data_IF_381216548185
#
_entry.id   IF_381216548185
#
_cell.length_a   1.000
_cell.length_b   1.000
_cell.length_c   1.000
_cell.angle_alpha   90.00
_cell.angle_beta   90.00
_cell.angle_gamma   90.00
#
_symmetry.space_group_name_H-M   'P 1'
#
loop_
_entity.id
_entity.type
_entity.pdbx_description
1 polymer ?
#
# COMPACT_ATOMS: atom_id res chain seq x y z
N UNK A 1 17.70 15.45 -25.87
CA UNK A 1 18.59 16.43 -25.13
C UNK A 1 18.72 16.34 -23.88
N UNK A 2 17.45 16.53 -23.67
CA UNK A 2 16.70 17.41 -22.12
C UNK A 2 17.07 17.11 -20.81
N UNK A 3 17.52 15.78 -20.42
CA UNK A 3 17.67 14.86 -19.40
C UNK A 3 18.60 15.21 -18.90
N UNK A 4 19.74 15.83 -19.47
CA UNK A 4 20.76 16.76 -18.57
C UNK A 4 20.27 17.55 -17.81
N UNK A 5 19.79 18.67 -18.65
CA UNK A 5 18.97 19.73 -17.56
C UNK A 5 17.97 19.76 -16.35
N UNK A 6 17.16 18.49 -16.30
CA UNK A 6 16.29 17.66 -15.62
C UNK A 6 17.62 17.18 -14.11
N UNK A 7 18.57 16.57 -14.85
CA UNK A 7 19.08 16.19 -13.61
C UNK A 7 20.00 17.43 -13.41
N UNK A 8 20.52 18.19 -13.32
CA UNK A 8 21.42 19.46 -13.24
C UNK A 8 20.47 20.08 -12.08
N UNK A 9 19.01 20.48 -12.67
CA UNK A 9 18.06 20.94 -11.65
C UNK A 9 17.56 20.34 -10.53
N UNK A 10 17.18 19.03 -10.56
CA UNK A 10 16.83 18.32 -9.48
C UNK A 10 18.16 18.17 -8.24
N UNK A 11 19.11 18.05 -9.14
CA UNK A 11 20.38 17.88 -8.52
C UNK A 11 21.13 19.55 -7.55
N UNK A 12 20.47 20.92 -8.32
CA UNK A 12 20.51 22.19 -8.08
C UNK A 12 19.70 22.41 -6.83
N UNK A 13 18.18 21.86 -7.28
CA UNK A 13 17.19 21.90 -6.00
C UNK A 13 17.40 21.41 -4.85
N UNK A 14 18.31 20.07 -4.78
CA UNK A 14 18.22 19.41 -4.08
C UNK A 14 20.33 20.03 -3.11
N UNK A 15 20.89 20.65 -3.79
CA UNK A 15 21.80 21.97 -3.28
C UNK A 15 21.56 23.03 -2.69
N UNK A 16 20.55 23.26 -3.35
CA UNK A 16 19.79 24.53 -2.57
C UNK A 16 19.01 24.37 -1.21
N UNK A 17 18.44 23.35 -0.84
CA UNK A 17 18.08 23.12 0.44
C UNK A 17 19.52 22.49 1.35
N UNK A 18 20.49 22.45 0.84
CA UNK A 18 21.65 21.79 1.30
C UNK A 18 22.91 23.17 1.29
N UNK A 19 22.54 24.23 1.62
CA UNK A 19 23.49 24.85 1.71
C UNK A 19 23.66 24.87 4.29
N UNK A 20 22.85 23.77 4.74
CA UNK A 20 23.76 23.99 5.47
C UNK A 20 23.82 22.34 6.59
N UNK A 21 25.48 22.27 6.66
CA UNK A 21 25.79 20.93 7.16
C UNK A 21 24.79 20.75 8.10
N UNK A 22 23.93 19.71 7.95
CA UNK A 22 23.10 18.82 8.48
C UNK A 22 23.54 17.54 8.95
N UNK A 23 24.66 17.21 9.59
CA UNK A 23 25.01 15.60 10.09
C UNK A 23 24.23 14.79 10.06
N UNK A 24 24.98 13.52 9.66
CA UNK A 24 23.74 12.58 9.47
C UNK A 24 22.81 11.79 10.18
N UNK A 25 23.11 12.55 11.19
CA UNK A 25 21.91 12.55 12.27
C UNK A 25 21.02 12.90 12.58
N UNK A 26 20.71 14.65 11.67
CA UNK A 26 19.48 15.18 12.00
C UNK A 26 18.58 14.71 10.51
N UNK A 27 19.59 14.09 9.29
CA UNK A 27 18.91 13.65 8.44
C UNK A 27 18.15 12.85 8.75
N UNK A 28 18.41 11.81 9.47
CA UNK A 28 18.21 10.17 10.47
C UNK A 28 16.60 11.12 11.06
N UNK A 29 17.32 11.76 11.69
CA UNK A 29 16.01 12.63 13.10
C UNK A 29 15.28 13.27 11.49
N UNK A 30 15.29 13.83 10.64
CA UNK A 30 14.17 14.46 9.78
C UNK A 30 12.95 13.00 9.00
N UNK A 31 14.20 11.75 8.81
CA UNK A 31 13.45 10.72 7.93
C UNK A 31 12.28 9.94 8.85
N UNK A 32 12.71 9.96 10.35
CA UNK A 32 12.25 9.31 11.16
C UNK A 32 11.11 10.36 11.74
N UNK A 33 11.37 11.31 12.41
CA UNK A 33 10.09 12.30 12.47
C UNK A 33 8.89 12.94 11.19
N UNK A 34 9.37 12.95 9.74
CA UNK A 34 8.45 12.68 9.01
C UNK A 34 7.87 11.10 9.19
N UNK A 35 6.75 11.45 9.84
CA UNK A 35 5.77 10.61 9.94
C UNK A 35 4.93 10.92 8.46
N UNK A 36 5.88 9.92 7.78
CA UNK A 36 5.38 9.25 6.34
C UNK A 36 4.87 8.41 6.71
N UNK A 37 3.84 8.21 8.04
CA UNK A 37 2.80 7.20 7.98
C UNK A 37 1.64 8.55 7.42
N UNK A 38 2.08 8.45 5.59
CA UNK A 38 1.00 9.09 5.00
C UNK A 38 -0.12 8.30 5.03
N UNK A 39 -0.89 9.17 5.51
CA UNK A 39 -2.14 8.36 6.07
C UNK A 39 -2.72 8.32 4.49
N UNK A 40 -2.80 6.62 4.09
CA UNK A 40 -3.36 6.85 3.00
C UNK A 40 -5.11 6.54 2.75
N UNK A 41 -5.82 6.84 3.91
CA UNK A 41 -7.16 7.59 3.89
C UNK A 41 -7.62 9.39 4.01
N UNK A 42 -5.98 10.07 4.24
CA UNK A 42 -6.47 11.31 4.20
C UNK A 42 -6.12 11.87 2.75
N UNK A 43 -7.26 12.53 2.09
CA UNK A 43 -7.06 13.19 1.31
C UNK A 43 -8.24 11.98 -0.21
N UNK A 44 -8.64 11.32 -0.34
CA UNK A 44 -9.83 11.30 -1.14
C UNK A 44 -11.30 12.43 -0.03
N UNK A 45 -11.17 13.36 -0.81
CA UNK A 45 -12.62 14.22 -0.77
C UNK A 45 -13.40 13.10 -1.36
N UNK A 46 -14.20 12.42 -0.19
CA UNK A 46 -15.06 11.41 -0.58
C UNK A 46 -16.22 11.88 -0.77
N UNK A 47 -16.46 12.43 -2.63
CA UNK A 47 -17.81 12.82 -3.29
C UNK A 47 -18.49 11.61 -2.86
N UNK A 48 -20.04 12.26 -2.92
CA UNK A 48 -21.40 11.93 -2.65
C UNK A 48 -20.87 10.48 -3.74
N UNK A 49 -21.15 10.96 -5.08
CA UNK A 49 -20.95 9.95 -6.13
C UNK A 49 -19.72 8.63 -5.38
N UNK A 50 -18.07 8.68 -4.92
CA UNK A 50 -17.89 8.06 -4.60
C UNK A 50 -17.91 6.95 -4.00
N UNK A 51 -18.75 7.44 -2.88
CA UNK A 51 -19.80 6.40 -1.60
C UNK A 51 -20.74 5.93 -1.85
N UNK A 52 -21.38 6.25 -2.96
CA UNK A 52 -22.25 5.67 -3.26
C UNK A 52 -21.93 4.50 -4.34
N UNK A 53 -20.98 4.61 -5.20
CA UNK A 53 -20.40 3.66 -6.66
C UNK A 53 -19.58 2.62 -5.34
N UNK A 54 -19.02 2.95 -3.74
CA UNK A 54 -18.46 2.07 -3.56
C UNK A 54 -19.83 1.22 -2.88
N UNK A 55 -21.22 1.63 -2.59
CA UNK A 55 -21.61 0.82 -1.81
C UNK A 55 -22.62 -0.16 -2.86
N UNK A 56 -22.80 0.40 -4.13
CA UNK A 56 -23.32 -0.32 -4.85
C UNK A 56 -22.31 -1.50 -5.46
N UNK A 57 -21.11 -1.46 -5.46
CA UNK A 57 -20.21 -2.14 -5.84
C UNK A 57 -20.08 -3.55 -4.92
N UNK A 58 -19.93 -2.73 -3.36
CA UNK A 58 -19.98 -3.97 -2.25
C UNK A 58 -21.12 -4.24 -2.15
N UNK A 59 -22.49 -3.92 -2.87
CA UNK A 59 -23.74 -4.75 -2.74
C UNK A 59 -24.01 -5.27 -4.22
N UNK A 60 -23.37 -5.35 -5.53
CA UNK A 60 -23.53 -5.61 -6.43
C UNK A 60 -22.44 -7.48 -6.44
N UNK A 61 -21.54 -6.65 -5.44
CA UNK A 61 -20.33 -8.50 -5.19
C UNK A 61 -20.63 -9.51 -4.42
N UNK A 62 -22.17 -9.00 -4.19
CA UNK A 62 -22.68 -9.76 -2.82
C UNK A 62 -23.19 -11.53 -3.21
N UNK A 63 -23.25 -12.24 -2.72
CA UNK A 63 -23.70 -13.52 -3.33
C UNK A 63 -25.07 -13.27 -3.25
N UNK A 64 -26.03 -12.54 -2.10
CA UNK A 64 -26.95 -12.26 -1.37
C UNK A 64 -27.84 -11.44 -2.76
N UNK A 65 -27.11 -10.74 -3.40
CA UNK A 65 -27.41 -10.10 -4.70
C UNK A 65 -27.63 -10.22 -5.42
N UNK A 66 -27.18 -11.45 -6.06
CA UNK A 66 -27.33 -12.67 -7.30
C UNK A 66 -28.62 -13.53 -6.89
N UNK A 67 -28.53 -14.24 -5.65
CA UNK A 67 -30.13 -14.69 -5.30
C UNK A 67 -31.55 -14.20 -5.57
N UNK A 68 -31.05 -12.46 -5.23
CA UNK A 68 -32.29 -11.87 -5.15
C UNK A 68 -32.82 -11.30 -6.54
N UNK A 69 -31.84 -11.45 -7.30
CA UNK A 69 -31.51 -10.97 -9.03
C UNK A 69 -32.51 -12.14 -9.78
N UNK A 70 -32.07 -13.40 -9.37
CA UNK A 70 -32.62 -14.38 -9.71
C UNK A 70 -34.50 -14.64 -9.65
N UNK A 71 -34.36 -14.46 -8.48
CA UNK A 71 -35.71 -14.30 -7.79
C UNK A 71 -36.23 -13.12 -8.33
N UNK A 72 -35.86 -12.34 -8.46
CA UNK A 72 -37.23 -10.98 -9.37
C UNK A 72 -37.09 -11.81 -10.69
N UNK A 73 -36.32 -11.80 -11.31
CA UNK A 73 -36.60 -12.78 -12.51
C UNK A 73 -37.58 -13.78 -12.70
N UNK A 74 -37.52 -14.89 -11.74
CA UNK A 74 -38.53 -15.60 -11.75
C UNK A 74 -39.90 -15.11 -11.04
N UNK A 75 -40.09 -14.03 -10.39
CA UNK A 75 -41.24 -13.32 -10.16
C UNK A 75 -41.57 -12.79 -11.55
N UNK A 76 -41.03 -12.21 -12.31
CA UNK A 76 -41.18 -11.37 -13.17
C UNK A 76 -41.96 -12.09 -14.46
N UNK A 77 -41.18 -13.82 -14.50
CA UNK A 77 -42.08 -14.74 -15.60
C UNK A 77 -42.99 -15.25 -14.95
N UNK A 78 -43.33 -15.33 -13.67
CA UNK A 78 -44.90 -16.07 -13.64
C UNK A 78 -45.65 -15.22 -13.32
N UNK A 79 -45.43 -13.55 -13.52
CA UNK A 79 -46.32 -12.49 -13.10
C UNK A 79 -46.41 -12.21 -14.41
N UNK A 80 -46.29 -12.35 -15.85
CA UNK A 80 -46.20 -12.23 -17.32
C UNK A 80 -46.97 -13.75 -18.07
N UNK A 81 -46.34 -14.68 -17.12
CA UNK A 81 -47.62 -16.46 -17.39
C UNK A 81 -48.62 -15.72 -16.96
N UNK A 82 -49.28 -15.56 -15.41
CA UNK A 82 -50.60 -15.55 -15.39
C UNK A 82 -51.38 -14.56 -16.05
N UNK A 83 -50.59 -13.28 -16.20
CA UNK A 83 -51.57 -12.32 -16.74
C UNK A 83 -52.20 -12.81 -18.09
N UNK A 84 -51.13 -13.90 -18.87
CA UNK A 84 -51.46 -14.70 -20.42
C UNK A 84 -51.96 -13.37 -21.74
N UNK A 85 -53.21 -13.20 -21.37
CA UNK A 85 -53.72 -12.38 -22.60
C UNK A 85 -53.64 -11.01 -22.16
N UNK A 86 -53.18 -10.26 -21.10
CA UNK A 86 -53.05 -8.91 -21.15
C UNK A 86 -51.24 -8.84 -20.54
N UNK A 87 -50.66 -9.95 -21.31
CA UNK A 87 -49.40 -10.25 -20.65
C UNK A 87 -48.34 -9.02 -21.54
N UNK A 88 -47.70 -8.02 -20.76
CA UNK A 88 -46.39 -6.95 -21.28
C UNK A 88 -44.94 -7.82 -21.99
N UNK A 89 -44.82 -9.18 -21.49
CA UNK A 89 -43.89 -9.63 -21.91
C UNK A 89 -44.02 -11.61 -22.13
N UNK A 90 -45.14 -11.80 -23.07
CA UNK A 90 -45.52 -12.91 -23.68
C UNK A 90 -44.07 -13.78 -24.07
N UNK A 91 -44.16 -15.18 -23.76
CA UNK A 91 -43.21 -16.46 -24.08
C UNK A 91 -43.07 -15.82 -25.52
N UNK A 92 -42.00 -15.64 -26.21
CA UNK A 92 -40.57 -16.08 -25.11
C UNK A 92 -39.55 -14.94 -24.67
N UNK A 93 -40.13 -14.10 -23.77
CA UNK A 93 -39.99 -12.79 -22.96
C UNK A 93 -38.85 -11.46 -23.63
N UNK A 94 -39.28 -11.57 -24.23
CA UNK A 94 -38.21 -10.43 -25.48
C UNK A 94 -37.69 -8.94 -24.90
N UNK A 95 -38.80 -8.79 -23.85
CA UNK A 95 -38.59 -7.94 -22.93
C UNK A 95 -37.40 -7.91 -22.00
N UNK A 96 -37.26 -8.68 -21.53
CA UNK A 96 -36.27 -9.28 -20.61
C UNK A 96 -34.83 -9.73 -21.05
N UNK A 97 -35.31 -10.68 -22.22
CA UNK A 97 -34.04 -10.98 -23.07
C UNK A 97 -32.98 -9.56 -23.42
N UNK A 98 -33.89 -8.20 -23.74
CA UNK A 98 -32.90 -7.09 -23.89
C UNK A 98 -32.53 -6.63 -23.26
N UNK A 99 -33.18 -6.82 -22.15
CA UNK A 99 -32.72 -6.07 -20.80
C UNK A 99 -31.18 -6.75 -20.54
N UNK A 100 -31.60 -8.29 -20.18
CA UNK A 100 -30.41 -9.19 -19.98
C UNK A 100 -29.12 -8.45 -20.77
N UNK A 101 -28.88 -8.66 -21.84
CA UNK A 101 -28.17 -8.52 -22.98
C UNK A 101 -27.77 -6.85 -22.84
N UNK A 102 -28.35 -6.08 -22.46
CA UNK A 102 -27.97 -5.01 -21.87
C UNK A 102 -26.87 -4.98 -20.82
N UNK A 103 -27.23 -5.35 -20.34
CA UNK A 103 -26.77 -5.46 -18.63
C UNK A 103 -25.31 -6.16 -18.82
N UNK A 104 -25.50 -7.46 -19.56
CA UNK A 104 -24.21 -8.13 -20.16
C UNK A 104 -23.07 -7.24 -20.48
N UNK A 105 -23.32 -6.84 -21.83
CA UNK A 105 -23.07 -5.79 -23.17
C UNK A 105 -21.89 -4.90 -21.65
N UNK A 106 -22.79 -3.82 -20.91
CA UNK A 106 -22.24 -3.29 -19.50
C UNK A 106 -20.89 -4.12 -19.11
N UNK A 107 -21.27 -5.37 -18.85
CA UNK A 107 -20.35 -5.72 -17.40
C UNK A 107 -19.22 -5.97 -17.68
N UNK A 108 -18.35 -6.30 -18.35
CA UNK A 108 -17.01 -6.46 -18.70
C UNK A 108 -16.16 -5.58 -19.33
N UNK A 109 -16.65 -4.04 -19.62
CA UNK A 109 -16.01 -2.46 -19.34
C UNK A 109 -16.25 -2.13 -17.84
N UNK A 110 -17.33 -2.29 -17.14
CA UNK A 110 -17.70 -2.07 -15.81
C UNK A 110 -16.18 -2.97 -14.73
N UNK A 111 -16.64 -3.99 -14.61
CA UNK A 111 -15.61 -5.12 -14.51
C UNK A 111 -14.12 -4.27 -14.85
N UNK A 112 -13.70 -4.26 -15.59
CA UNK A 112 -12.46 -3.65 -16.17
C UNK A 112 -12.27 -2.63 -15.37
N UNK A 113 -13.24 -1.46 -15.42
CA UNK A 113 -12.75 -0.36 -14.40
C UNK A 113 -12.37 -0.12 -13.09
N UNK A 114 -13.51 -1.28 -12.88
CA UNK A 114 -13.40 -1.74 -11.27
C UNK A 114 -11.97 -2.13 -10.89
N UNK A 115 -11.32 -3.12 -11.83
CA UNK A 115 -9.93 -3.98 -11.69
C UNK A 115 -9.16 -2.74 -11.85
N UNK A 116 -9.51 -1.92 -12.64
CA UNK A 116 -7.98 -0.75 -12.96
C UNK A 116 -7.95 0.10 -12.14
N UNK A 117 -9.35 0.16 -10.91
CA UNK A 117 -9.00 1.24 -10.19
C UNK A 117 -8.31 0.24 -8.91
N UNK A 118 -8.29 -0.79 -8.69
CA UNK A 118 -8.03 -1.51 -7.80
C UNK A 118 -6.46 -1.91 -8.05
N UNK A 119 -6.12 -2.40 -9.54
CA UNK A 119 -4.34 -2.22 -9.91
C UNK A 119 -3.72 -0.80 -9.49
N UNK A 120 -4.43 0.28 -9.52
CA UNK A 120 -3.66 1.28 -9.08
C UNK A 120 -3.99 1.51 -7.74
N UNK A 121 -4.35 1.08 -6.65
CA UNK A 121 -4.35 0.99 -5.62
C UNK A 121 -3.25 0.09 -5.02
N UNK A 122 -3.38 -1.27 -5.68
CA UNK A 122 -2.51 -2.10 -5.58
C UNK A 122 -0.86 -1.96 -5.73
N UNK A 123 -0.97 -1.23 -7.10
CA UNK A 123 0.67 -0.45 -7.51
C UNK A 123 0.99 0.56 -6.30
N UNK A 124 0.34 1.34 -6.35
CA UNK A 124 0.84 2.12 -4.82
C UNK A 124 1.13 1.77 -3.79
N UNK A 125 0.69 0.52 -2.91
CA UNK A 125 0.39 0.02 -2.26
C UNK A 125 2.11 -0.78 -2.06
N UNK A 126 2.17 -1.63 -3.33
CA UNK A 126 3.38 -2.01 -3.89
C UNK A 126 4.89 -0.73 -3.58
N UNK A 127 4.85 0.41 -4.69
CA UNK A 127 5.64 0.83 -4.43
C UNK A 127 6.02 1.17 -2.91
N UNK A 128 5.05 1.57 -2.05
CA UNK A 128 5.40 1.66 -0.83
C UNK A 128 6.14 0.86 0.18
N UNK A 129 5.37 -0.03 0.17
CA UNK A 129 6.44 -1.35 0.56
C UNK A 129 7.67 -1.93 0.18
N UNK A 130 7.54 -1.23 -1.03
CA UNK A 130 9.49 -1.14 -1.35
C UNK A 130 10.15 -0.34 -0.82
N UNK A 131 9.56 1.08 -0.53
CA UNK A 131 10.38 1.76 -0.15
C UNK A 131 10.53 1.51 1.58
N UNK A 132 9.61 0.93 2.04
CA UNK A 132 9.92 0.67 3.22
C UNK A 132 10.90 -0.54 3.42
N UNK A 133 10.84 -1.40 2.87
CA UNK A 133 11.78 -2.28 2.38
C UNK A 133 13.42 -1.87 2.42
N UNK A 134 13.50 -1.13 1.39
CA UNK A 134 14.68 -0.02 1.38
C UNK A 134 15.56 0.19 2.28
N UNK A 135 14.25 0.89 3.28
CA UNK A 135 14.41 2.21 4.21
C UNK A 135 15.51 1.07 5.76
N UNK A 136 14.37 -0.51 5.83
CA UNK A 136 14.84 -1.02 6.77
C UNK A 136 15.93 -1.92 6.28
N UNK A 137 16.48 -2.07 5.19
CA UNK A 137 17.74 -2.50 4.06
C UNK A 137 18.83 -1.84 5.15
N UNK A 138 19.04 -0.57 4.91
CA UNK A 138 20.11 0.46 5.07
C UNK A 138 19.90 0.71 6.67
N UNK A 139 18.56 0.59 7.70
CA UNK A 139 18.85 0.35 9.01
C UNK A 139 19.58 -0.36 9.35
N UNK A 140 19.34 -1.93 8.90
CA UNK A 140 19.93 -2.68 9.27
C UNK A 140 21.18 -2.45 9.47
N UNK A 141 21.67 -2.52 7.73
CA UNK A 141 23.41 -1.92 7.45
C UNK A 141 23.85 -1.46 8.78
N UNK A 142 23.14 -0.17 9.11
CA UNK A 142 23.62 1.09 10.07
C UNK A 142 23.87 -0.05 11.42
N UNK A 143 22.72 -0.48 11.61
CA UNK A 143 22.88 -1.31 13.14
C UNK A 143 24.07 -2.38 13.41
N UNK A 144 24.16 -3.11 12.02
CA UNK A 144 25.89 -4.29 11.68
C UNK A 144 27.30 -3.08 12.20
N UNK A 145 26.81 -2.14 11.36
CA UNK A 145 28.26 -1.38 11.60
C UNK A 145 28.30 -0.88 13.12
N UNK A 146 27.19 -0.60 13.84
CA UNK A 146 27.34 0.20 15.05
C UNK A 146 27.62 -1.68 16.65
N UNK A 147 27.15 -2.22 15.98
CA UNK A 147 26.99 -3.66 16.48
C UNK A 147 28.45 -3.99 16.31
N UNK A 148 29.11 -4.17 15.62
CA UNK A 148 30.79 -4.17 15.10
C UNK A 148 31.20 -3.17 15.75
N UNK A 149 31.16 -2.16 15.99
CA UNK A 149 32.06 -0.73 16.58
C UNK A 149 32.05 -1.33 18.41
N UNK A 150 30.63 -1.40 18.46
CA UNK A 150 30.19 -1.89 19.88
C UNK A 150 31.28 -3.31 20.15
N UNK A 151 31.44 -3.95 19.42
CA UNK A 151 31.87 -5.28 19.21
C UNK A 151 33.71 -5.21 19.66
N UNK A 152 34.41 -4.11 18.91
CA UNK A 152 35.60 -3.68 19.37
C UNK A 152 35.76 -3.06 20.08
N UNK A 153 34.71 -2.21 20.98
CA UNK A 153 34.50 -1.40 22.20
C UNK A 153 35.27 -2.18 23.61
N UNK A 154 34.32 -3.81 23.17
CA UNK A 154 33.87 -4.67 24.20
C UNK A 154 35.67 -5.37 24.09
N UNK A 155 36.13 -5.51 22.90
CA UNK A 155 37.69 -6.18 22.87
C UNK A 155 38.52 -5.77 23.12
N UNK A 156 38.70 -4.22 23.47
CA UNK A 156 39.57 -3.42 23.88
C UNK A 156 39.30 -3.19 25.13
N UNK A 157 37.95 -3.39 26.18
CA UNK A 157 37.72 -3.46 27.56
C UNK A 157 38.51 -4.74 28.04
N UNK A 158 38.28 -5.52 27.49
CA UNK A 158 38.63 -7.06 27.61
C UNK A 158 40.33 -6.42 28.31
N UNK A 159 40.68 -6.82 27.29
CA UNK A 159 42.13 -6.52 26.85
C UNK A 159 42.77 -5.81 28.24
N UNK A 160 41.68 -4.39 28.19
CA UNK A 160 42.40 -3.60 29.15
C UNK A 160 42.58 -4.45 31.20
N UNK A 161 41.35 -4.95 30.82
CA UNK A 161 40.64 -5.85 31.95
C UNK A 161 41.98 -6.80 32.49
N UNK A 162 42.81 -7.32 31.18
CA UNK A 162 43.70 -8.16 31.56
C UNK A 162 45.21 -8.03 31.64
N UNK A 163 45.57 -6.82 31.08
CA UNK A 163 46.72 -5.98 31.03
C UNK A 163 46.45 -5.70 32.80
N UNK A 164 45.22 -5.27 32.87
CA UNK A 164 45.44 -4.48 34.65
C UNK A 164 45.25 -5.68 35.78
N UNK A 165 44.50 -6.82 35.31
CA UNK A 165 45.02 -8.33 36.33
C UNK A 165 46.41 -8.88 36.14
N UNK A 166 46.82 -8.95 35.18
CA UNK A 166 48.38 -9.43 34.74
C UNK A 166 49.21 -8.32 36.01
N UNK A 167 48.59 -6.98 36.20
CA UNK A 167 49.90 -6.17 36.64
C UNK A 167 49.06 -6.21 38.42
N UNK A 168 48.12 -6.91 38.65
CA UNK A 168 47.68 -6.92 40.20
C UNK A 168 48.50 -8.32 40.80
N UNK A 169 48.76 -8.71 39.73
CA UNK A 169 49.33 -10.51 40.02
C UNK A 169 50.98 -10.71 40.37
N UNK A 170 51.43 -9.53 40.70
CA UNK A 170 52.95 -10.00 40.98
C UNK A 170 53.42 -10.16 42.37
N UNK A 171 52.28 -9.35 43.42
CA UNK A 171 52.98 -9.19 44.90
C UNK A 171 52.28 -10.61 45.60
N UNK A 172 52.36 -11.96 44.66
CA UNK A 172 51.21 -12.76 45.41
C UNK A 172 52.25 -14.18 45.52
N UNK A 173 53.45 -13.73 44.93
CA UNK A 173 55.02 -14.90 44.72
C UNK A 173 56.25 -14.64 45.53
N UNK A 174 56.15 -13.44 46.30
CA UNK A 174 57.13 -13.58 47.88
C UNK A 174 56.47 -13.16 49.05
N UNK A 175 56.33 -14.76 49.48
CA UNK A 175 56.67 -15.23 50.41
C UNK A 175 56.52 -16.56 50.31
#
# INVERSE_FOLDING_TARGET
MNNRKERKKVIKELLDITDKEFTDEELIHQLTMTEIVENTNKDEKNTFGQRAADAVARFAGSWAFIFSFIAVMIVWMALNILLASDAFDAYPFILLNLVLSCIAAIQAPLIMMSQNRQEAKDRKRAENDYRINLKNELIIDDLHKKTDELLEGQKKLMKCIEELEAKMQPDQKEN
#
